data_IF_361347121726
#
_entry.id   IF_361347121726
#
_cell.length_a   1.000
_cell.length_b   1.000
_cell.length_c   1.000
_cell.angle_alpha   90.00
_cell.angle_beta   90.00
_cell.angle_gamma   90.00
#
_symmetry.space_group_name_H-M   'P 1'
#
loop_
_entity.id
_entity.type
_entity.pdbx_description
1 polymer ?
#
# COMPACT_ATOMS: atom_id res chain seq x y z
N UNK A 1 6.45 -1.80 -18.80
CA UNK A 1 5.09 -1.44 -18.51
C UNK A 1 4.15 -1.12 -19.86
N UNK A 2 4.36 0.80 -19.55
CA UNK A 2 3.49 1.05 -20.44
C UNK A 2 3.82 0.71 -22.32
N UNK A 3 4.70 0.56 -22.65
CA UNK A 3 5.34 -0.01 -23.76
C UNK A 3 5.29 -1.79 -23.84
N UNK A 4 4.66 -2.73 -23.05
CA UNK A 4 4.14 -4.04 -23.33
C UNK A 4 2.88 -4.05 -23.30
N UNK A 5 1.81 -3.26 -22.46
CA UNK A 5 0.28 -3.37 -22.21
C UNK A 5 -0.07 -2.39 -22.86
N UNK A 6 0.68 -1.15 -23.77
CA UNK A 6 0.16 -0.33 -23.66
C UNK A 6 -1.41 0.54 -23.36
N UNK A 7 -2.40 0.42 -23.58
CA UNK A 7 -3.50 0.95 -23.25
C UNK A 7 -4.22 -0.33 -21.66
N UNK A 8 -3.50 -1.47 -21.96
CA UNK A 8 -4.15 -2.23 -20.84
C UNK A 8 -3.39 -1.80 -19.52
N UNK A 9 -2.50 -1.26 -19.37
CA UNK A 9 -2.17 -0.90 -17.75
C UNK A 9 -2.62 0.67 -17.31
N UNK A 10 -2.98 0.84 -16.28
CA UNK A 10 -3.44 2.24 -15.63
C UNK A 10 -2.34 2.33 -14.21
N UNK A 11 -1.99 3.22 -14.43
CA UNK A 11 -0.64 3.88 -12.76
C UNK A 11 -1.99 4.16 -11.60
N UNK A 12 -2.31 3.66 -10.82
CA UNK A 12 -3.48 3.69 -9.71
C UNK A 12 -2.75 4.66 -8.34
N UNK A 13 -1.37 4.45 -8.18
CA UNK A 13 -0.53 4.77 -7.31
C UNK A 13 1.14 4.90 -7.31
N UNK A 14 1.74 5.93 -6.87
CA UNK A 14 3.09 5.96 -6.73
C UNK A 14 3.43 6.46 -5.37
N UNK A 15 4.49 5.83 -4.83
CA UNK A 15 5.17 6.56 -3.92
C UNK A 15 7.08 6.07 -4.19
N UNK A 16 7.82 6.66 -3.19
CA UNK A 16 9.32 6.84 -3.88
C UNK A 16 9.90 5.42 -4.44
N UNK A 17 9.84 4.84 -4.25
CA UNK A 17 10.04 3.33 -4.91
C UNK A 17 9.12 2.20 -5.25
N UNK A 18 8.19 2.29 -4.93
CA UNK A 18 6.70 1.76 -4.99
C UNK A 18 5.45 2.11 -5.89
N UNK A 19 5.05 1.43 -6.67
CA UNK A 19 3.56 1.32 -7.80
C UNK A 19 3.01 0.48 -7.97
N UNK A 20 1.34 0.75 -7.75
CA UNK A 20 0.45 0.02 -7.82
C UNK A 20 -0.03 0.14 -9.03
N UNK A 21 -0.20 -0.73 -9.60
CA UNK A 21 -1.09 -0.70 -11.17
C UNK A 21 -2.07 -1.59 -11.39
N UNK A 22 -3.06 -1.27 -12.73
CA UNK A 22 -4.45 -2.22 -12.72
C UNK A 22 -3.70 -2.63 -13.83
N UNK A 23 -3.42 -4.17 -13.91
CA UNK A 23 -3.07 -4.45 -15.41
C UNK A 23 -4.01 -4.91 -16.30
N UNK A 24 -4.41 -4.95 -17.44
CA UNK A 24 -5.74 -6.24 -18.30
C UNK A 24 -4.53 -7.19 -18.65
N UNK A 25 -4.30 -8.11 -18.38
CA UNK A 25 -3.62 -9.64 -18.82
C UNK A 25 -4.53 -10.58 -18.67
N UNK A 26 -3.99 -11.56 -19.73
CA UNK A 26 -4.31 -12.78 -19.43
C UNK A 26 -3.37 -13.96 -17.65
N UNK A 27 -2.18 -13.61 -17.77
CA UNK A 27 -1.22 -13.82 -16.70
C UNK A 27 -0.09 -13.01 -16.82
N UNK A 28 -0.54 -12.04 -15.76
CA UNK A 28 1.02 -11.06 -15.36
C UNK A 28 2.12 -12.11 -14.75
N UNK A 29 2.12 -13.49 -14.10
CA UNK A 29 3.22 -13.97 -13.52
C UNK A 29 3.66 -14.82 -14.40
N UNK A 30 3.39 -15.14 -15.70
CA UNK A 30 3.91 -15.74 -16.97
C UNK A 30 5.19 -14.72 -17.43
N UNK A 31 4.27 -12.95 -17.41
CA UNK A 31 5.22 -12.08 -18.18
C UNK A 31 6.31 -11.94 -16.93
N UNK A 32 6.00 -12.04 -15.93
CA UNK A 32 7.15 -11.97 -14.57
C UNK A 32 8.05 -13.20 -14.88
N UNK A 33 7.54 -14.27 -14.89
CA UNK A 33 8.70 -15.01 -15.20
C UNK A 33 9.68 -15.16 -16.78
N UNK A 34 8.87 -14.86 -17.50
CA UNK A 34 9.72 -14.69 -18.77
C UNK A 34 10.61 -13.16 -18.68
N UNK A 35 10.50 -11.98 -17.96
CA UNK A 35 11.37 -11.60 -17.94
C UNK A 35 11.76 -11.57 -16.06
N UNK A 36 12.27 -12.38 -16.00
CA UNK A 36 12.63 -12.94 -14.42
C UNK A 36 14.16 -12.39 -13.80
N UNK A 37 15.36 -12.12 -14.95
CA UNK A 37 16.34 -10.98 -14.56
C UNK A 37 15.85 -9.52 -14.38
N UNK A 38 14.54 -9.46 -14.60
CA UNK A 38 14.56 -7.74 -13.93
C UNK A 38 14.15 -7.61 -12.53
N UNK A 39 13.63 -8.88 -11.88
CA UNK A 39 12.34 -9.27 -10.75
C UNK A 39 13.43 -9.69 -9.92
N UNK A 40 13.25 -9.05 -8.53
CA UNK A 40 13.53 -10.09 -7.09
C UNK A 40 12.36 -11.30 -7.32
N UNK A 41 12.33 -12.17 -7.40
CA UNK A 41 11.73 -13.49 -7.18
C UNK A 41 11.74 -14.20 -5.23
N UNK A 42 13.06 -13.65 -5.10
CA UNK A 42 13.70 -14.99 -3.81
C UNK A 42 12.09 -14.88 -2.72
N UNK A 43 11.64 -14.06 -2.45
CA UNK A 43 10.74 -13.93 -1.51
C UNK A 43 9.11 -15.23 -1.83
N UNK A 44 9.15 -15.62 -2.83
CA UNK A 44 8.13 -16.42 -3.07
C UNK A 44 8.10 -17.51 -2.31
N UNK A 45 7.12 -18.27 -2.49
CA UNK A 45 6.92 -19.73 -2.15
C UNK A 45 7.90 -20.36 -2.74
N UNK A 46 8.20 -21.94 -1.78
CA UNK A 46 8.54 -22.79 -3.11
C UNK A 46 7.68 -23.62 -3.68
N UNK A 47 6.97 -23.49 -3.29
CA UNK A 47 5.49 -24.77 -3.78
C UNK A 47 4.14 -23.14 -4.26
N UNK A 48 4.51 -22.27 -5.01
CA UNK A 48 3.63 -21.49 -5.62
C UNK A 48 2.96 -21.53 -7.08
N UNK A 49 2.02 -21.48 -6.64
CA UNK A 49 0.52 -21.95 -8.02
C UNK A 49 1.14 -21.49 -9.60
N UNK A 50 2.12 -20.08 -9.32
CA UNK A 50 2.36 -19.61 -10.67
C UNK A 50 3.88 -20.26 -11.02
N UNK A 51 4.91 -21.19 -10.61
CA UNK A 51 6.41 -21.82 -10.92
C UNK A 51 6.43 -20.80 -11.22
N UNK A 52 6.97 -19.92 -10.31
CA UNK A 52 8.09 -18.86 -10.03
C UNK A 52 9.09 -18.91 -9.65
N UNK A 53 10.26 -19.52 -10.05
CA UNK A 53 11.82 -19.46 -9.64
C UNK A 53 11.81 -18.40 -8.74
N UNK A 54 12.70 -19.06 -7.11
CA UNK A 54 13.11 -17.76 -6.17
C UNK A 54 14.55 -17.46 -7.07
N UNK A 55 14.52 -15.99 -7.56
CA UNK A 55 16.14 -15.42 -7.97
C UNK A 55 16.10 -14.20 -7.46
N UNK A 56 17.66 -13.41 -7.01
CA UNK A 56 17.87 -12.15 -7.29
C UNK A 56 17.89 -11.23 -6.35
N UNK A 57 17.92 -12.35 -4.80
CA UNK A 57 17.53 -11.67 -3.90
C UNK A 57 18.66 -10.49 -3.75
N UNK A 58 17.79 -9.72 -3.49
CA UNK A 58 18.43 -8.11 -3.04
C UNK A 58 19.56 -7.56 -3.44
N UNK A 59 19.56 -7.77 -5.20
CA UNK A 59 20.20 -7.58 -5.85
C UNK A 59 19.60 -6.07 -6.50
N UNK A 60 20.50 -5.16 -6.56
CA UNK A 60 19.92 -3.61 -6.87
C UNK A 60 19.58 -3.32 -8.43
N UNK A 61 18.34 -2.59 -8.12
CA UNK A 61 17.89 -2.40 -9.07
C UNK A 61 16.71 -3.58 -10.03
N UNK A 62 16.49 -4.43 -9.37
CA UNK A 62 15.94 -5.64 -9.48
C UNK A 62 14.26 -4.63 -8.74
N UNK A 63 13.02 -4.84 -9.15
CA UNK A 63 11.56 -4.95 -8.98
C UNK A 63 11.18 -5.96 -8.39
N UNK A 64 10.18 -5.89 -7.34
CA UNK A 64 9.66 -7.20 -6.30
C UNK A 64 8.18 -6.49 -6.82
N UNK A 65 7.63 -7.88 -6.62
CA UNK A 65 6.44 -8.11 -6.16
C UNK A 65 6.00 -7.96 -4.25
N UNK A 66 5.53 -6.68 -4.05
CA UNK A 66 5.66 -6.73 -2.61
C UNK A 66 4.84 -7.93 -2.16
N UNK A 67 3.15 -8.45 -2.44
CA UNK A 67 2.36 -9.19 -2.16
C UNK A 67 2.88 -10.79 -2.42
N UNK A 68 4.28 -11.11 -3.18
CA UNK A 68 4.44 -12.57 -3.62
C UNK A 68 3.29 -13.53 -3.84
N UNK A 69 2.83 -13.27 -4.59
CA UNK A 69 1.45 -13.87 -5.49
C UNK A 69 0.50 -13.61 -5.38
N UNK A 70 -0.08 -13.21 -4.40
CA UNK A 70 -1.56 -12.72 -3.59
C UNK A 70 -1.89 -11.40 -4.53
N UNK A 71 -3.13 -11.80 -5.15
CA UNK A 71 -3.67 -10.74 -6.42
C UNK A 71 -4.29 -9.26 -4.72
N UNK A 72 -4.00 -8.17 -5.39
CA UNK A 72 -5.02 -7.40 -4.62
C UNK A 72 -5.81 -6.98 -5.18
N UNK A 73 -7.45 -7.18 -4.36
CA UNK A 73 -8.63 -7.50 -4.82
C UNK A 73 -9.54 -5.67 -4.64
N UNK A 74 -8.74 -5.03 -3.93
CA UNK A 74 -9.98 -3.76 -3.79
C UNK A 74 -8.41 -2.81 -3.41
N UNK A 75 -8.08 -1.58 -3.62
CA UNK A 75 -7.44 -0.50 -3.58
C UNK A 75 -8.25 0.74 -3.33
N UNK A 76 -7.85 1.45 -2.07
CA UNK A 76 -8.54 2.98 -2.03
C UNK A 76 -7.23 3.90 -1.66
N UNK A 77 -7.27 4.92 -2.56
CA UNK A 77 -5.93 5.86 -2.37
C UNK A 77 -6.65 7.05 -1.74
N UNK A 78 -6.09 7.92 -1.16
CA UNK A 78 -7.22 8.98 -0.81
C UNK A 78 -5.85 10.22 -0.91
N UNK A 79 -5.08 10.10 0.10
CA UNK A 79 -3.44 10.90 -0.65
C UNK A 79 -2.53 10.26 -0.92
N UNK A 80 -1.41 11.00 -0.96
CA UNK A 80 0.30 10.88 -0.69
C UNK A 80 0.38 9.96 0.53
N UNK A 81 0.70 9.00 0.51
CA UNK A 81 1.16 8.08 2.14
C UNK A 81 0.04 8.23 2.75
N UNK A 82 -1.12 7.96 1.92
CA UNK A 82 -2.99 7.77 2.94
C UNK A 82 -3.53 6.86 1.53
N UNK A 83 -3.42 5.44 1.76
CA UNK A 83 -4.30 4.38 1.23
C UNK A 83 -4.37 3.10 2.11
N UNK A 84 -5.27 2.32 1.66
CA UNK A 84 -5.29 1.09 2.08
C UNK A 84 -6.24 0.10 0.97
N UNK A 85 -5.48 -1.05 0.67
CA UNK A 85 -5.97 -1.90 0.31
C UNK A 85 -6.00 -3.33 0.48
N UNK A 86 -6.74 -4.43 -0.12
CA UNK A 86 -7.09 -5.69 0.39
C UNK A 86 -6.12 -6.57 -0.77
N UNK A 87 -5.53 -7.90 0.02
CA UNK A 87 -5.59 -9.06 -0.42
C UNK A 87 -6.11 -10.16 -0.59
N UNK A 88 -5.54 -10.78 -1.49
CA UNK A 88 -6.12 -12.67 -1.04
C UNK A 88 -5.50 -12.72 -0.03
N UNK A 89 -6.63 -13.80 0.32
CA UNK A 89 -6.57 -14.44 1.74
C UNK A 89 -6.79 -13.38 2.80
N UNK A 90 -7.77 -12.52 2.58
CA UNK A 90 -8.38 -11.46 3.28
C UNK A 90 -7.38 -10.49 4.15
N UNK A 91 -5.98 -10.34 3.64
CA UNK A 91 -5.09 -9.12 4.09
C UNK A 91 -5.61 -8.11 4.35
N UNK A 92 -5.61 -7.23 4.89
CA UNK A 92 -5.73 -5.78 4.82
C UNK A 92 -4.53 -5.00 5.37
N UNK A 93 -4.11 -4.24 4.15
CA UNK A 93 -3.24 -3.01 4.70
C UNK A 93 -3.17 -1.48 4.25
N UNK A 94 -3.17 -0.90 5.53
CA UNK A 94 -3.48 0.40 5.93
C UNK A 94 -2.56 1.21 6.19
N UNK A 95 -2.43 2.24 5.21
CA UNK A 95 -1.30 3.37 5.36
C UNK A 95 -1.81 5.00 5.60
N UNK A 96 -1.41 5.31 6.52
CA UNK A 96 -1.74 6.65 6.98
C UNK A 96 -0.62 7.53 7.92
N UNK A 97 -0.05 7.91 6.97
CA UNK A 97 1.14 8.98 7.30
C UNK A 97 0.60 10.16 8.18
N UNK A 98 1.50 10.23 10.01
CA UNK A 98 1.35 11.10 10.60
C UNK A 98 0.00 10.83 11.74
N UNK A 99 -0.36 9.50 11.62
CA UNK A 99 -1.27 8.95 12.58
C UNK A 99 -0.50 8.08 13.50
N UNK A 100 -0.26 7.27 14.64
CA UNK A 100 -0.44 6.37 15.45
C UNK A 100 -0.41 4.96 14.55
N UNK A 101 0.31 3.98 14.77
CA UNK A 101 -0.05 2.64 14.14
C UNK A 101 -0.83 2.31 15.10
N UNK A 102 -0.78 2.26 16.67
CA UNK A 102 -1.48 1.75 17.25
C UNK A 102 -3.25 2.15 17.21
N UNK A 103 -3.08 3.55 16.54
CA UNK A 103 -4.38 4.30 16.36
C UNK A 103 -5.37 3.90 15.38
N UNK A 104 -4.25 4.02 14.19
CA UNK A 104 -4.63 2.82 12.95
C UNK A 104 -4.96 1.82 12.66
N UNK A 105 -4.74 0.96 13.69
CA UNK A 105 -5.34 -0.69 13.64
C UNK A 105 -6.55 -0.69 14.90
N UNK A 106 -6.62 -0.13 16.00
CA UNK A 106 -7.73 0.16 16.60
C UNK A 106 -8.60 0.87 16.36
N UNK A 107 -9.04 1.68 15.54
CA UNK A 107 -10.04 2.81 15.27
C UNK A 107 -10.14 3.19 13.94
N UNK A 108 -9.47 2.64 13.17
CA UNK A 108 -9.48 2.84 11.70
C UNK A 108 -9.80 2.06 10.82
N UNK A 109 -10.92 1.58 9.69
CA UNK A 109 -11.13 0.36 9.70
C UNK A 109 -10.96 0.63 7.53
N UNK A 110 -11.44 0.00 6.74
CA UNK A 110 -10.92 -0.09 5.48
C UNK A 110 -12.42 0.76 4.94
N UNK A 111 -13.17 0.38 5.20
CA UNK A 111 -14.71 1.29 5.09
C UNK A 111 -14.75 2.74 6.06
N UNK A 112 -13.59 3.41 6.17
CA UNK A 112 -13.98 4.63 6.89
C UNK A 112 -13.12 5.21 5.91
N UNK A 113 -11.63 4.36 5.13
CA UNK A 113 -11.21 4.78 3.85
C UNK A 113 -12.17 4.90 2.46
N UNK A 114 -12.92 4.16 2.64
CA UNK A 114 -13.52 4.41 1.60
C UNK A 114 -15.13 5.35 1.59
N UNK A 115 -15.71 5.39 3.05
CA UNK A 115 -16.71 6.68 3.22
C UNK A 115 -16.17 7.95 3.03
N UNK A 116 -14.65 8.38 3.41
CA UNK A 116 -13.74 9.23 3.15
C UNK A 116 -14.00 9.76 1.84
N UNK A 117 -13.43 8.48 0.40
CA UNK A 117 -13.41 8.71 -0.50
C UNK A 117 -15.12 9.43 -1.30
N UNK A 118 -15.99 8.66 -0.89
CA UNK A 118 -17.17 8.58 -1.81
C UNK A 118 -18.22 9.18 -1.06
N UNK A 119 -18.07 9.91 -0.08
CA UNK A 119 -18.78 10.60 0.61
C UNK A 119 -18.25 12.07 1.66
N UNK A 120 -16.99 12.21 1.10
CA UNK A 120 -16.41 13.29 1.23
C UNK A 120 -16.14 13.42 2.91
N UNK A 121 -15.99 12.33 3.62
CA UNK A 121 -16.28 12.81 5.05
C UNK A 121 -15.05 12.74 5.75
N UNK A 122 -14.48 13.91 6.85
CA UNK A 122 -13.16 14.05 7.46
C UNK A 122 -13.75 12.88 8.83
N UNK A 123 -12.63 11.87 8.78
CA UNK A 123 -12.35 11.18 10.10
C UNK A 123 -11.39 11.50 10.91
N UNK A 124 -12.09 11.85 11.80
CA UNK A 124 -10.71 12.42 13.25
C UNK A 124 -10.52 11.11 14.51
N UNK A 125 -9.55 11.34 14.68
CA UNK A 125 -8.97 9.97 15.64
C UNK A 125 -8.29 10.71 16.80
N UNK A 126 -8.53 10.48 18.18
CA UNK A 126 -7.71 10.66 19.13
C UNK A 126 -6.59 9.82 19.59
N UNK A 127 -5.31 10.43 19.41
CA UNK A 127 -4.15 9.86 19.68
C UNK A 127 -3.44 10.52 21.03
N UNK A 128 -3.05 9.47 21.50
CA UNK A 128 -2.02 9.79 23.17
C UNK A 128 -0.19 9.84 22.71
N UNK A 129 0.17 11.14 22.82
CA UNK A 129 1.39 10.98 22.12
C UNK A 129 2.49 11.92 23.41
N UNK A 130 3.89 11.88 23.18
CA UNK A 130 4.42 12.39 24.29
C UNK A 130 5.46 13.69 23.54
N UNK A 131 5.36 14.98 24.03
CA UNK A 131 5.87 16.12 23.33
C UNK A 131 6.41 16.71 24.42
N UNK A 132 7.73 16.86 24.35
CA UNK A 132 8.88 17.68 24.87
C UNK A 132 8.10 20.01 24.51
N UNK A 133 8.65 20.42 25.40
CA UNK A 133 8.09 21.88 25.66
C UNK A 133 9.03 22.21 26.41
N UNK A 134 9.82 23.22 26.11
CA UNK A 134 10.97 23.82 27.25
C UNK A 134 11.49 22.75 27.74
N UNK A 135 11.74 21.68 26.85
CA UNK A 135 12.74 20.51 27.89
C UNK A 135 12.08 19.72 29.19
N UNK A 136 10.57 19.98 28.87
CA UNK A 136 9.35 19.43 29.58
C UNK A 136 8.75 18.57 29.26
N UNK A 137 8.66 17.17 29.31
CA UNK A 137 8.01 16.01 29.00
C UNK A 137 6.39 15.86 29.64
N UNK A 138 5.69 15.80 28.47
CA UNK A 138 4.12 15.96 28.79
C UNK A 138 3.62 14.85 27.81
N UNK A 139 2.58 14.10 28.42
CA UNK A 139 1.85 13.14 28.03
C UNK A 139 0.60 13.88 27.21
N UNK A 140 0.17 14.08 26.05
CA UNK A 140 -1.00 15.02 25.84
C UNK A 140 -1.69 13.77 24.59
N UNK A 141 -3.20 14.26 24.73
CA UNK A 141 -4.15 13.31 23.69
C UNK A 141 -4.49 14.38 23.14
N UNK A 142 -4.16 14.46 21.69
CA UNK A 142 -4.77 15.11 20.29
C UNK A 142 -5.71 14.29 19.93
N UNK A 143 -6.86 15.15 19.41
CA UNK A 143 -7.76 14.55 18.86
C UNK A 143 -7.16 15.65 17.19
N UNK A 144 -6.78 13.93 15.75
CA UNK A 144 -6.05 15.11 14.87
C UNK A 144 -6.95 14.47 14.15
N UNK A 145 -6.81 15.37 12.86
CA UNK A 145 -7.87 14.85 11.36
C UNK A 145 -7.12 13.38 11.05
N UNK A 146 -8.02 12.55 10.81
CA UNK A 146 -7.02 10.99 10.46
C UNK A 146 -7.33 10.88 8.93
N UNK A 147 -8.23 10.88 8.47
CA UNK A 147 -8.57 10.75 6.92
C UNK A 147 -9.19 11.91 6.52
N UNK A 148 -8.89 12.42 5.02
CA UNK A 148 -9.66 13.12 4.38
C UNK A 148 -9.14 12.72 2.74
N UNK A 149 -10.50 13.51 2.33
CA UNK A 149 -9.96 13.47 0.84
C UNK A 149 -9.64 14.27 -0.05
N UNK A 150 -10.08 15.80 0.53
CA UNK A 150 -9.09 16.87 -0.16
C UNK A 150 -7.66 17.09 -0.17
N UNK A 151 -6.63 17.52 -1.16
CA UNK A 151 -5.50 17.51 -0.30
C UNK A 151 -4.95 19.04 0.26
N UNK A 152 -5.32 18.92 1.69
CA UNK A 152 -5.20 20.43 2.10
C UNK A 152 -3.79 19.97 3.27
N UNK A 153 -2.85 20.41 2.31
CA UNK A 153 -1.25 20.86 2.77
C UNK A 153 -1.00 22.05 3.34
#
# INVERSE_FOLDING_TARGET
>A
MKACYGENVKLLYTDTDSFIYDVKCNDIYNDIKNDINLFDTSEYPTDNIYGIPRKNKKVLGKMKDENCGKVMTEFIGLRSKMYSFKVEDCHLIKKLKGVKKSTLEKKIDFEDYRRCLLEDINLYSSMNLIRSVNHDIYTVTLNKLALSALDEK
#
